data_IF_079174432550
#
_entry.id   IF_079174432550
#
_cell.length_a   1.000
_cell.length_b   1.000
_cell.length_c   1.000
_cell.angle_alpha   90.00
_cell.angle_beta   90.00
_cell.angle_gamma   90.00
#
_symmetry.space_group_name_H-M   'P 1'
#
loop_
_entity.id
_entity.type
_entity.pdbx_description
1 polymer ?
#
# COMPACT_ATOMS: atom_id res chain seq x y z
N UNK A 1 5.37 -6.34 -0.97
CA UNK A 1 3.95 -5.90 -0.79
C UNK A 1 3.32 -6.91 -0.48
N UNK A 2 2.30 -6.42 0.36
CA UNK A 2 1.24 -6.58 1.16
C UNK A 2 0.17 -5.84 1.31
N UNK A 3 -0.99 -6.82 1.24
CA UNK A 3 -2.29 -6.02 1.27
C UNK A 3 -2.77 -5.35 3.04
N UNK A 4 -3.46 -4.67 3.18
CA UNK A 4 -3.40 -3.81 4.29
C UNK A 4 -4.43 -5.23 4.78
N UNK A 5 -4.53 -5.24 6.23
CA UNK A 5 -5.08 -5.72 7.33
C UNK A 5 -4.56 -7.55 7.11
N UNK A 6 -3.88 -7.71 6.31
CA UNK A 6 -3.45 -9.06 5.64
C UNK A 6 -1.97 -9.18 6.77
N UNK A 7 -1.79 -10.55 6.79
CA UNK A 7 -0.55 -11.28 7.68
C UNK A 7 0.47 -11.36 6.27
N UNK A 8 1.38 -10.63 7.03
CA UNK A 8 2.94 -10.85 5.97
C UNK A 8 3.70 -11.81 6.51
N UNK A 9 4.70 -12.37 5.18
CA UNK A 9 5.86 -12.91 5.54
C UNK A 9 7.27 -12.49 5.05
N UNK A 10 8.06 -12.20 5.96
CA UNK A 10 9.83 -11.62 5.38
C UNK A 10 10.28 -12.37 5.58
N UNK A 11 11.12 -12.93 4.46
CA UNK A 11 12.62 -14.28 4.72
C UNK A 11 13.27 -13.35 5.34
N UNK A 12 14.28 -13.88 5.88
CA UNK A 12 15.76 -13.63 6.40
C UNK A 12 16.61 -14.43 5.18
N UNK A 13 16.18 -15.06 4.44
CA UNK A 13 17.29 -15.82 3.48
C UNK A 13 18.77 -16.30 4.17
N UNK A 14 18.44 -16.90 5.03
CA UNK A 14 19.63 -17.42 5.84
C UNK A 14 19.78 -18.76 5.89
N UNK A 15 20.61 -19.43 4.99
CA UNK A 15 20.66 -20.74 3.98
C UNK A 15 20.70 -21.72 5.09
N UNK A 16 21.65 -21.28 6.70
CA UNK A 16 21.46 -22.23 8.06
C UNK A 16 22.39 -23.57 7.12
N UNK A 17 23.48 -23.72 6.43
CA UNK A 17 23.94 -24.42 5.88
C UNK A 17 25.28 -25.65 6.65
N UNK A 18 25.27 -25.03 7.52
CA UNK A 18 26.57 -25.94 8.79
C UNK A 18 24.97 -26.49 10.16
N UNK A 19 23.84 -26.55 9.86
CA UNK A 19 23.07 -26.45 10.68
C UNK A 19 23.02 -26.32 12.07
N UNK A 20 22.98 -24.93 12.22
CA UNK A 20 23.14 -24.56 13.48
C UNK A 20 22.08 -24.40 14.16
N UNK A 21 22.42 -25.49 15.69
CA UNK A 21 21.15 -25.26 16.28
C UNK A 21 20.58 -24.01 17.15
N UNK A 22 19.38 -23.81 17.30
CA UNK A 22 18.93 -22.35 17.47
C UNK A 22 18.94 -22.23 18.79
N UNK A 23 19.80 -23.04 19.61
CA UNK A 23 20.02 -22.57 20.91
C UNK A 23 21.16 -22.21 20.69
N UNK A 24 21.47 -21.58 19.66
CA UNK A 24 23.36 -21.09 19.80
C UNK A 24 23.37 -19.63 19.05
N UNK A 25 21.84 -19.67 18.80
CA UNK A 25 21.45 -18.41 17.54
C UNK A 25 20.80 -17.20 18.47
N UNK A 26 20.69 -16.20 17.80
CA UNK A 26 20.26 -14.83 18.42
C UNK A 26 19.69 -14.37 17.09
N UNK A 27 18.09 -14.27 17.07
CA UNK A 27 17.31 -14.23 15.76
C UNK A 27 17.20 -12.68 15.99
N UNK A 28 17.40 -11.61 15.47
CA UNK A 28 16.97 -10.21 15.76
C UNK A 28 16.20 -9.48 14.17
N UNK A 29 14.59 -9.18 14.51
CA UNK A 29 14.47 -8.62 13.74
C UNK A 29 13.87 -6.72 13.91
N UNK A 30 14.14 -5.88 13.13
CA UNK A 30 14.68 -5.06 13.08
C UNK A 30 13.82 -4.14 11.72
N UNK A 31 13.16 -2.90 12.22
CA UNK A 31 12.41 -1.85 11.09
C UNK A 31 12.77 -0.63 11.61
N UNK A 32 13.50 -0.12 10.50
CA UNK A 32 13.99 1.26 10.24
C UNK A 32 15.55 1.70 11.16
N UNK A 33 16.03 0.19 11.43
CA UNK A 33 17.44 0.33 12.46
C UNK A 33 17.32 0.47 13.82
N UNK A 34 15.72 1.10 14.81
CA UNK A 34 15.35 1.28 15.73
C UNK A 34 14.49 0.92 16.18
N UNK A 35 13.65 0.26 15.34
CA UNK A 35 12.46 -0.76 16.28
C UNK A 35 12.47 -2.13 16.03
N UNK A 36 12.38 -2.38 17.17
CA UNK A 36 12.94 -4.27 17.28
C UNK A 36 11.38 -4.44 17.13
N UNK A 37 11.28 -5.29 16.08
CA UNK A 37 10.56 -6.07 15.58
C UNK A 37 10.05 -7.56 16.46
N UNK A 38 11.47 -8.46 15.97
CA UNK A 38 11.36 -9.56 16.88
C UNK A 38 11.89 -10.30 17.53
N UNK A 39 12.55 -10.63 18.69
CA UNK A 39 13.25 -11.13 19.14
C UNK A 39 13.24 -12.99 19.51
N UNK A 40 14.56 -13.59 19.11
CA UNK A 40 14.43 -14.76 19.55
C UNK A 40 15.94 -15.29 19.92
N UNK A 41 15.99 -15.38 20.79
CA UNK A 41 17.29 -15.26 21.99
C UNK A 41 17.72 -17.32 22.45
N UNK A 42 18.59 -18.02 21.57
CA UNK A 42 19.02 -18.88 21.84
C UNK A 42 18.05 -19.86 21.96
N UNK A 43 16.88 -19.87 20.87
CA UNK A 43 15.87 -20.01 21.09
C UNK A 43 14.50 -20.21 21.73
N UNK A 44 14.66 -18.92 22.84
CA UNK A 44 13.33 -18.60 22.93
C UNK A 44 13.05 -17.56 22.89
N UNK A 45 11.94 -16.95 22.33
CA UNK A 45 11.23 -15.94 22.20
C UNK A 45 11.09 -14.85 23.20
N UNK A 46 11.38 -13.59 22.80
CA UNK A 46 11.77 -12.75 24.39
C UNK A 46 11.00 -11.37 23.34
N UNK A 47 10.00 -11.15 24.43
CA UNK A 47 8.74 -9.83 24.21
C UNK A 47 9.21 -8.60 24.77
N UNK A 48 9.46 -8.90 26.16
CA UNK A 48 10.20 -7.22 26.92
C UNK A 48 11.52 -6.29 26.02
N UNK A 49 11.70 -6.50 24.78
CA UNK A 49 12.34 -5.70 23.90
C UNK A 49 11.63 -5.46 22.98
N UNK A 50 10.58 -5.99 22.56
CA UNK A 50 9.73 -5.49 21.57
C UNK A 50 9.55 -3.76 21.29
N UNK A 51 9.30 -3.14 19.90
CA UNK A 51 8.54 -2.06 20.13
C UNK A 51 7.12 -2.16 20.28
N UNK A 52 6.40 -1.07 20.96
CA UNK A 52 4.89 -1.58 21.56
C UNK A 52 3.88 -1.80 20.26
N UNK A 53 4.37 -1.39 19.05
CA UNK A 53 3.61 -1.58 17.58
C UNK A 53 3.30 -2.86 17.30
N UNK A 54 4.53 -3.75 17.57
CA UNK A 54 4.77 -5.47 17.37
C UNK A 54 4.14 -6.48 18.04
N UNK A 55 3.88 -5.46 19.70
CA UNK A 55 3.55 -6.95 20.68
C UNK A 55 2.31 -7.32 20.25
N UNK A 56 2.36 -8.70 20.56
CA UNK A 56 1.50 -9.87 20.18
C UNK A 56 0.70 -9.75 18.37
N UNK A 57 1.90 -8.98 17.64
CA UNK A 57 1.53 -9.55 16.00
C UNK A 57 2.55 -9.99 15.03
N UNK A 58 3.70 -10.39 15.80
CA UNK A 58 4.97 -10.72 15.41
C UNK A 58 5.23 -12.67 15.87
N UNK A 59 5.60 -13.26 14.60
CA UNK A 59 6.05 -14.42 15.27
C UNK A 59 6.99 -15.11 14.25
N UNK A 60 8.23 -15.97 14.64
CA UNK A 60 9.29 -16.31 13.79
C UNK A 60 8.87 -17.75 13.60
N UNK A 61 9.10 -18.09 12.57
CA UNK A 61 9.12 -19.66 12.16
C UNK A 61 10.88 -19.92 11.74
N UNK A 62 11.40 -20.12 12.90
CA UNK A 62 12.51 -20.63 12.62
C UNK A 62 12.93 -21.50 11.83
N UNK A 63 11.59 -22.72 11.17
CA UNK A 63 12.40 -23.58 10.37
C UNK A 63 12.80 -23.04 9.12
N UNK A 64 11.99 -21.64 8.29
CA UNK A 64 12.19 -21.18 7.13
C UNK A 64 12.87 -19.82 7.56
N UNK A 65 13.46 -19.53 8.40
CA UNK A 65 13.76 -18.14 8.95
C UNK A 65 13.11 -16.96 8.65
N UNK A 66 11.71 -17.21 8.89
CA UNK A 66 10.72 -15.98 8.54
C UNK A 66 9.94 -15.79 9.35
N UNK A 67 10.11 -14.09 9.31
CA UNK A 67 8.87 -13.14 10.43
C UNK A 67 7.40 -13.73 10.02
N UNK A 68 6.84 -13.61 10.48
CA UNK A 68 5.14 -13.20 10.15
C UNK A 68 5.12 -12.10 11.33
N UNK A 69 3.88 -11.31 10.53
CA UNK A 69 3.41 -9.70 10.83
C UNK A 69 2.39 -9.84 10.45
N UNK A 70 1.50 -9.99 11.92
CA UNK A 70 -0.01 -9.78 11.26
C UNK A 70 -0.51 -8.41 11.66
N UNK A 71 -2.29 -8.90 10.89
CA UNK A 71 -2.84 -7.19 10.39
C UNK A 71 -2.28 -6.31 9.69
N UNK A 72 -0.98 -6.25 8.63
CA UNK A 72 -0.27 -5.20 8.54
C UNK A 72 -1.31 -3.91 8.26
N UNK A 73 -0.84 -2.90 9.06
CA UNK A 73 -1.23 -1.41 8.80
C UNK A 73 0.18 -0.50 7.67
N UNK A 74 -0.31 0.80 7.13
CA UNK A 74 0.28 1.25 6.54
C UNK A 74 1.75 1.95 7.44
N UNK A 75 1.57 2.23 8.53
CA UNK A 75 2.94 2.02 9.56
C UNK A 75 3.86 1.12 9.40
N UNK A 76 3.36 0.07 9.05
CA UNK A 76 4.45 -1.02 9.28
C UNK A 76 5.52 -1.61 7.88
N UNK A 77 5.44 -0.44 6.65
CA UNK A 77 5.86 -0.01 5.28
C UNK A 77 6.95 0.54 6.16
N UNK A 78 8.11 0.15 5.71
CA UNK A 78 9.76 0.39 5.47
C UNK A 78 10.60 -0.70 5.40
N UNK A 79 11.32 -0.25 5.75
CA UNK A 79 13.04 -1.20 5.51
C UNK A 79 13.06 -1.93 6.83
N UNK A 80 13.15 -3.74 6.65
CA UNK A 80 13.19 -4.48 7.75
C UNK A 80 14.52 -5.34 7.66
N UNK A 81 15.11 -5.17 8.62
CA UNK A 81 16.96 -5.90 8.49
C UNK A 81 16.15 -7.16 9.47
N UNK A 82 16.64 -8.32 9.07
CA UNK A 82 17.06 -9.88 9.94
C UNK A 82 18.73 -9.82 10.10
N UNK A 83 19.08 -9.94 11.40
CA UNK A 83 19.95 -10.38 11.97
C UNK A 83 20.42 -11.50 12.56
N UNK A 84 21.40 -12.56 12.35
CA UNK A 84 21.43 -13.73 12.94
C UNK A 84 22.86 -13.92 13.46
N UNK A 85 22.96 -13.88 14.93
CA UNK A 85 23.98 -14.04 15.71
C UNK A 85 24.50 -15.36 16.17
N UNK A 86 25.70 -15.82 16.01
CA UNK A 86 26.19 -16.90 16.74
C UNK A 86 27.03 -16.85 18.08
N UNK A 87 26.51 -17.35 18.28
CA UNK A 87 27.15 -17.74 20.44
C UNK A 87 28.69 -18.73 19.74
N UNK A 88 29.58 -18.12 19.50
CA UNK A 88 30.53 -18.99 19.13
C UNK A 88 31.49 -19.59 20.57
N UNK A 89 31.54 -18.60 21.81
CA UNK A 89 31.79 -19.09 23.01
C UNK A 89 30.81 -18.30 24.21
N UNK A 90 31.11 -18.50 25.42
CA UNK A 90 30.24 -18.09 26.63
C UNK A 90 30.23 -16.66 26.76
N UNK A 91 31.42 -16.07 26.19
CA UNK A 91 31.84 -14.48 26.02
C UNK A 91 31.65 -14.27 24.65
N UNK A 92 31.83 -14.54 23.75
CA UNK A 92 32.01 -14.58 22.31
C UNK A 92 30.75 -14.62 21.11
N UNK A 93 30.43 -13.40 20.87
CA UNK A 93 28.96 -13.87 19.60
C UNK A 93 29.95 -13.15 18.44
N UNK A 94 28.54 -13.34 17.29
CA UNK A 94 29.60 -12.72 15.63
C UNK A 94 28.07 -12.45 15.09
N UNK A 95 27.70 -12.03 14.42
CA UNK A 95 26.95 -11.62 13.53
C UNK A 95 27.57 -12.62 12.10
N UNK A 96 26.81 -13.59 11.68
CA UNK A 96 26.67 -14.53 10.88
C UNK A 96 25.86 -14.36 9.62
N UNK A 97 24.62 -13.71 9.91
CA UNK A 97 23.63 -13.06 8.42
C UNK A 97 22.98 -12.05 9.12
N UNK A 98 23.39 -11.06 7.67
CA UNK A 98 22.24 -9.79 7.73
C UNK A 98 21.45 -9.74 6.03
N UNK A 99 20.62 -9.33 6.17
CA UNK A 99 19.67 -9.06 5.07
C UNK A 99 18.80 -8.29 5.02
N UNK A 100 18.10 -7.36 4.12
CA UNK A 100 17.15 -6.61 4.30
C UNK A 100 15.86 -6.96 3.42
N UNK A 101 15.14 -6.81 3.44
CA UNK A 101 13.48 -6.78 3.01
C UNK A 101 12.90 -5.11 3.30
N UNK A 102 12.24 -4.92 2.29
CA UNK A 102 11.13 -4.00 2.00
C UNK A 102 9.75 -4.22 1.75
N UNK A 103 9.02 -3.82 3.32
CA UNK A 103 7.93 -4.16 3.32
C UNK A 103 7.30 -2.68 2.99
N UNK A 104 6.13 -3.07 1.43
CA UNK A 104 5.29 -2.05 0.42
C UNK A 104 4.10 -2.61 1.01
N UNK A 105 3.26 -1.58 1.57
CA UNK A 105 1.47 -1.46 2.21
C UNK A 105 1.19 -1.39 0.28
N UNK A 106 -0.24 -2.28 0.50
CA UNK A 106 -1.23 -1.46 -0.71
C UNK A 106 -2.66 -1.88 -0.19
N UNK A 107 -3.29 -1.08 -0.32
CA UNK A 107 -4.61 -0.81 0.00
C UNK A 107 -5.80 -0.97 -1.50
N UNK A 108 -6.68 -1.27 -2.05
CA UNK A 108 -7.67 -1.35 -3.10
C UNK A 108 -8.14 0.06 -2.90
N UNK A 109 -8.22 0.98 -4.24
CA UNK A 109 -9.05 2.04 -4.19
C UNK A 109 -10.42 1.41 -4.98
N UNK A 110 -11.11 2.43 -3.86
CA UNK A 110 -12.89 2.22 -4.49
C UNK A 110 -12.79 2.34 -5.98
N UNK A 111 -13.76 1.39 -6.90
CA UNK A 111 -13.93 2.04 -8.55
C UNK A 111 -14.34 3.58 -8.64
N UNK A 112 -13.57 3.98 -9.09
CA UNK A 112 -13.85 5.57 -9.51
C UNK A 112 -15.83 5.76 -9.72
N UNK A 113 -16.34 6.26 -8.84
CA UNK A 113 -17.34 7.45 -8.93
C UNK A 113 -17.59 8.56 -9.59
N UNK A 114 -18.52 8.87 -11.16
CA UNK A 114 -18.88 9.97 -10.91
C UNK A 114 -20.47 10.88 -10.72
N UNK A 115 -20.25 11.60 -10.02
CA UNK A 115 -21.08 12.37 -9.87
C UNK A 115 -21.18 13.79 -10.81
N UNK A 116 -22.79 14.34 -10.93
CA UNK A 116 -23.20 15.64 -11.42
C UNK A 116 -23.21 16.81 -10.25
N UNK A 117 -22.91 17.45 -10.65
CA UNK A 117 -22.33 18.65 -9.34
C UNK A 117 -23.45 19.74 -9.59
N UNK A 118 -24.44 19.63 -10.30
CA UNK A 118 -25.08 20.86 -10.50
C UNK A 118 -26.56 20.04 -9.93
N UNK A 119 -27.78 21.22 -9.71
CA UNK A 119 -28.93 21.38 -9.23
C UNK A 119 -30.10 21.26 -10.52
N UNK A 120 -30.72 20.53 -11.35
CA UNK A 120 -32.05 20.46 -12.23
C UNK A 120 -31.60 20.46 -13.41
N UNK A 121 -32.36 20.48 -14.23
CA UNK A 121 -32.11 20.86 -15.29
C UNK A 121 -31.16 21.52 -16.00
N UNK A 122 -30.22 20.52 -16.96
CA UNK A 122 -28.88 21.02 -18.04
C UNK A 122 -29.73 21.74 -19.05
N UNK A 123 -29.35 23.31 -18.99
CA UNK A 123 -29.41 24.46 -20.21
C UNK A 123 -28.87 23.88 -21.52
N UNK A 124 -29.40 24.07 -22.27
CA UNK A 124 -28.85 24.24 -23.75
C UNK A 124 -27.67 25.63 -23.80
N UNK A 125 -26.38 25.22 -24.21
CA UNK A 125 -25.40 26.27 -23.13
C UNK A 125 -25.02 26.61 -22.19
N UNK A 126 -25.21 25.52 -21.17
CA UNK A 126 -24.89 25.60 -20.04
C UNK A 126 -23.34 24.72 -19.80
N UNK A 127 -23.08 24.43 -18.63
CA UNK A 127 -21.75 24.11 -18.44
C UNK A 127 -22.15 22.66 -17.74
N UNK A 128 -21.44 21.79 -17.88
CA UNK A 128 -21.44 20.18 -16.81
C UNK A 128 -20.39 20.30 -16.18
N UNK A 129 -21.25 20.00 -14.73
CA UNK A 129 -20.04 20.16 -13.97
C UNK A 129 -20.21 18.35 -13.07
N UNK A 130 -19.06 17.37 -13.18
CA UNK A 130 -18.64 17.07 -12.63
C UNK A 130 -17.72 16.59 -11.96
N UNK A 131 -17.81 15.16 -10.75
CA UNK A 131 -16.56 14.92 -10.23
C UNK A 131 -16.52 13.61 -10.59
N UNK A 132 -15.45 13.07 -10.24
CA UNK A 132 -14.91 11.74 -10.03
C UNK A 132 -14.19 11.81 -9.05
N UNK A 133 -15.11 10.58 -8.09
CA UNK A 133 -14.34 9.84 -6.59
C UNK A 133 -13.96 8.44 -6.36
N UNK A 134 -12.71 8.39 -5.85
CA UNK A 134 -12.29 7.00 -5.54
C UNK A 134 -11.92 7.70 -4.01
N UNK A 135 -11.58 6.59 -3.33
CA UNK A 135 -11.23 6.29 -1.64
C UNK A 135 -10.59 4.99 -1.12
N UNK A 136 -10.14 4.84 -0.51
CA UNK A 136 -10.00 4.38 0.93
C UNK A 136 -8.06 3.33 0.29
N UNK A 137 -7.61 4.19 -0.41
CA UNK A 137 -6.73 3.60 -1.19
C UNK A 137 -5.26 4.11 -0.92
N UNK A 138 -4.37 3.19 -1.06
CA UNK A 138 -2.69 3.00 -0.61
C UNK A 138 -1.80 2.34 -1.38
N UNK A 139 -1.17 3.32 -1.89
CA UNK A 139 -0.09 4.63 -1.67
C UNK A 139 -0.77 5.28 -2.41
N UNK A 140 -0.24 6.92 -2.24
CA UNK A 140 -1.07 7.95 -2.97
C UNK A 140 -1.27 7.17 -4.83
N UNK A 141 -2.00 8.21 -5.34
CA UNK A 141 -2.36 7.54 -6.70
C UNK A 141 -0.94 8.53 -7.51
N UNK A 142 -0.83 8.31 -8.83
CA UNK A 142 -0.05 9.09 -9.76
C UNK A 142 -1.11 10.23 -10.34
N UNK A 143 -2.13 9.99 -11.11
CA UNK A 143 -3.16 11.00 -11.90
C UNK A 143 -4.48 10.24 -11.97
N UNK A 144 -5.19 11.64 -12.11
CA UNK A 144 -6.77 11.07 -12.18
C UNK A 144 -6.87 11.69 -14.16
N UNK A 145 -7.91 11.05 -14.67
CA UNK A 145 -7.71 11.13 -16.20
C UNK A 145 -9.67 11.50 -16.42
N UNK A 146 -9.76 12.27 -17.24
CA UNK A 146 -11.27 12.13 -17.95
C UNK A 146 -11.37 11.63 -19.25
N UNK A 147 -11.79 10.97 -20.12
CA UNK A 147 -11.95 10.51 -20.53
C UNK A 147 -13.61 10.53 -21.38
N UNK A 148 -13.30 11.53 -22.68
CA UNK A 148 -14.71 12.08 -23.06
C UNK A 148 -14.90 11.73 -24.44
N UNK A 149 -15.57 10.89 -25.02
CA UNK A 149 -15.71 10.25 -26.14
C UNK A 149 -16.99 10.65 -26.62
N UNK A 150 -17.15 11.30 -28.18
CA UNK A 150 -18.56 11.33 -28.89
C UNK A 150 -18.13 10.87 -30.32
N UNK A 151 -18.90 10.19 -30.77
CA UNK A 151 -19.02 8.90 -32.29
C UNK A 151 -17.53 8.60 -31.73
N UNK A 152 -16.71 8.71 -33.01
CA UNK A 152 -15.56 8.01 -32.99
C UNK A 152 -13.83 8.66 -32.53
N UNK A 153 -14.29 9.64 -31.47
CA UNK A 153 -13.43 10.41 -31.17
C UNK A 153 -13.38 10.44 -29.95
N UNK A 154 -11.91 10.06 -29.07
CA UNK A 154 -11.89 10.11 -27.22
C UNK A 154 -11.03 11.04 -27.15
N UNK A 155 -11.48 12.26 -26.34
CA UNK A 155 -10.53 13.33 -25.81
C UNK A 155 -9.71 13.05 -23.97
N UNK A 156 -8.50 13.11 -23.93
CA UNK A 156 -8.36 12.44 -22.89
C UNK A 156 -7.62 14.20 -22.05
N UNK A 157 -8.50 14.82 -20.83
CA UNK A 157 -8.06 15.45 -20.14
C UNK A 157 -7.83 15.44 -18.48
N UNK A 158 -6.33 15.59 -18.20
CA UNK A 158 -5.76 15.52 -16.68
C UNK A 158 -6.54 16.25 -15.57
N UNK A 159 -7.73 15.46 -14.90
CA UNK A 159 -8.12 16.51 -14.08
C UNK A 159 -7.13 17.29 -12.76
N UNK A 160 -6.96 18.15 -12.37
CA UNK A 160 -7.31 18.69 -10.77
C UNK A 160 -7.41 17.64 -10.03
N UNK A 161 -6.79 16.87 -9.26
CA UNK A 161 -7.09 16.06 -8.32
C UNK A 161 -6.81 16.36 -7.38
N UNK A 162 -7.68 16.87 -6.16
CA UNK A 162 -7.77 17.17 -5.02
C UNK A 162 -7.50 15.97 -4.26
N UNK A 163 -6.54 15.99 -3.46
CA UNK A 163 -6.33 14.98 -2.76
C UNK A 163 -6.40 14.74 -0.88
N UNK A 164 -6.72 13.66 -0.45
CA UNK A 164 -6.87 14.13 1.17
C UNK A 164 -6.46 12.33 1.81
N UNK A 165 -5.73 12.54 2.88
CA UNK A 165 -4.90 11.66 3.65
C UNK A 165 -6.01 11.69 4.53
N UNK A 166 -6.61 10.21 5.46
CA UNK A 166 -7.31 9.88 6.46
C UNK A 166 -6.06 9.64 7.83
N UNK A 167 -6.60 11.08 8.36
CA UNK A 167 -5.24 10.98 9.98
C UNK A 167 -5.52 9.84 10.45
N UNK A 168 -6.22 8.61 10.55
CA UNK A 168 -6.45 7.76 11.56
C UNK A 168 -5.93 6.48 10.82
N UNK A 169 -6.64 6.31 9.35
CA UNK A 169 -6.10 4.84 8.89
C UNK A 169 -5.03 5.23 7.73
N UNK A 170 -4.49 6.07 7.72
CA UNK A 170 -3.45 6.66 6.58
C UNK A 170 -3.93 6.91 5.07
N UNK A 171 -5.31 6.27 4.68
CA UNK A 171 -5.55 5.87 3.43
C UNK A 171 -6.06 7.40 2.61
N UNK A 172 -5.86 7.00 1.71
CA UNK A 172 -6.18 8.30 0.28
C UNK A 172 -7.32 8.17 -0.04
N UNK A 173 -7.53 9.35 0.04
CA UNK A 173 -9.34 9.84 -0.82
C UNK A 173 -9.09 11.14 -1.97
N UNK A 174 -9.40 10.56 -3.13
CA UNK A 174 -8.93 11.26 -4.54
C UNK A 174 -10.34 11.80 -4.93
N UNK A 175 -10.52 13.20 -5.62
CA UNK A 175 -11.79 13.55 -6.05
C UNK A 175 -10.77 14.77 -7.65
N UNK A 176 -11.40 13.78 -8.69
CA UNK A 176 -11.22 15.14 -9.42
C UNK A 176 -12.47 15.76 -10.47
N UNK A 177 -12.41 17.48 -11.10
CA UNK A 177 -13.47 17.55 -11.02
C UNK A 177 -13.03 18.15 -12.85
N UNK A 178 -14.24 17.98 -13.29
CA UNK A 178 -14.35 18.24 -14.86
C UNK A 178 -15.31 19.03 -15.09
N UNK A 179 -15.44 20.28 -15.85
CA UNK A 179 -16.15 21.46 -15.83
C UNK A 179 -15.92 21.84 -18.01
N UNK A 180 -17.09 21.02 -18.28
CA UNK A 180 -17.29 21.27 -19.63
C UNK A 180 -19.04 21.49 -20.28
N UNK A 181 -18.76 22.34 -21.40
CA UNK A 181 -19.98 22.95 -22.06
C UNK A 181 -21.03 21.87 -22.11
N UNK A 182 -22.02 21.81 -22.11
CA UNK A 182 -23.16 20.71 -22.14
C UNK A 182 -22.70 20.08 -23.80
N UNK A 183 -22.79 18.33 -24.05
CA UNK A 183 -22.81 18.22 -25.10
C UNK A 183 -24.24 18.39 -26.00
N UNK A 184 -23.80 19.26 -26.92
CA UNK A 184 -25.22 19.27 -28.00
C UNK A 184 -25.37 18.35 -29.35
N UNK A 185 -24.38 17.48 -29.40
CA UNK A 185 -24.22 16.95 -31.04
C UNK A 185 -24.31 15.34 -31.13
N UNK A 186 -24.01 14.72 -30.61
CA UNK A 186 -24.12 13.25 -30.25
C UNK A 186 -24.26 12.57 -28.47
N UNK A 187 -24.87 11.93 -28.92
CA UNK A 187 -24.34 10.69 -27.43
C UNK A 187 -23.04 10.68 -26.37
N UNK A 188 -22.69 11.39 -25.64
CA UNK A 188 -21.12 11.69 -25.27
C UNK A 188 -21.33 10.78 -24.09
N UNK A 189 -20.20 9.29 -23.86
CA UNK A 189 -19.69 9.22 -22.92
C UNK A 189 -18.26 9.59 -22.35
N UNK A 190 -18.54 10.06 -20.82
CA UNK A 190 -17.60 10.16 -19.94
C UNK A 190 -17.50 9.42 -18.96
N UNK A 191 -15.71 8.82 -18.70
CA UNK A 191 -15.32 8.15 -18.43
C UNK A 191 -14.43 8.74 -17.03
N UNK A 192 -14.03 8.67 -16.25
CA UNK A 192 -12.61 8.68 -15.19
C UNK A 192 -12.09 7.78 -15.29
N UNK A 193 -10.36 7.56 -15.32
CA UNK A 193 -9.42 6.56 -14.87
C UNK A 193 -8.58 7.40 -14.08
N UNK A 194 -8.52 6.79 -12.83
CA UNK A 194 -7.59 6.90 -11.73
C UNK A 194 -6.46 6.22 -11.82
N UNK A 195 -4.86 6.61 -12.18
CA UNK A 195 -3.98 5.79 -12.75
C UNK A 195 -3.26 5.89 -11.05
N UNK A 196 -3.22 4.70 -10.70
CA UNK A 196 -1.96 3.86 -9.51
C UNK A 196 -0.72 4.18 -9.99
N UNK A 197 0.22 4.08 -8.63
CA UNK A 197 1.41 4.22 -8.85
C UNK A 197 2.33 2.91 -9.85
N UNK A 198 3.53 2.81 -10.61
CA UNK A 198 4.07 2.28 -11.17
C UNK A 198 3.72 0.38 -10.59
N UNK A 199 3.03 -0.72 -11.52
CA UNK A 199 2.90 -2.01 -10.92
C UNK A 199 1.46 -1.90 -10.72
N UNK A 200 1.26 -0.78 -10.45
CA UNK A 200 -0.94 -1.36 -9.50
C UNK A 200 -1.81 -0.68 -10.87
N UNK A 201 -1.53 -0.45 -11.83
CA UNK A 201 -2.30 0.18 -12.96
C UNK A 201 -3.57 0.81 -13.08
N UNK A 202 -4.59 1.13 -13.29
CA UNK A 202 -5.53 1.89 -13.57
C UNK A 202 -6.51 1.19 -13.18
N UNK A 203 -7.50 2.28 -12.59
CA UNK A 203 -8.96 1.87 -12.09
C UNK A 203 -10.24 2.98 -13.16
N UNK A 204 -11.39 2.54 -13.73
CA UNK A 204 -12.05 3.43 -14.57
C UNK A 204 -13.47 3.31 -13.85
N UNK A 205 -14.07 4.11 -13.66
CA UNK A 205 -15.74 4.14 -13.74
C UNK A 205 -16.30 3.75 -14.59
N UNK A 206 -17.52 3.18 -14.09
CA UNK A 206 -18.61 2.97 -14.65
C UNK A 206 -18.99 4.68 -16.20
N UNK A 207 -18.95 4.32 -17.43
CA UNK A 207 -18.71 5.50 -17.80
C UNK A 207 -20.37 6.34 -17.66
N UNK A 208 -20.93 7.66 -17.88
CA UNK A 208 -21.75 8.27 -17.68
C UNK A 208 -22.20 9.02 -19.27
N UNK A 209 -23.19 8.25 -19.86
CA UNK A 209 -23.80 9.05 -20.55
C UNK A 209 -24.48 10.02 -20.87
N UNK A 210 -24.22 10.73 -21.55
CA UNK A 210 -25.23 12.43 -22.07
C UNK A 210 -25.54 12.09 -23.20
#
# INVERSE_FOLDING_TARGET
>A
KAFLHHTVHLSCYFPNSQKIDVKNLIHFWQKDTNKVVHEVYYGQEKHENLSPEYINRTKVDMGRWTLQLLNAGVEDEGLYECIIIQKITEQSREVIHKSECSLHIIANYSQPKIAELHSGKLKPNGYLNLSCSSSGGYPEPKEMTWLISHENITHSSTAHMDVSQDAVTKLYNVTGKLNIPVPTKSHTNISCLLHLREQLGSLVSVPLGI
#
